data_IF_628106140490
#
_entry.id   IF_628106140490
#
_cell.length_a   1.000
_cell.length_b   1.000
_cell.length_c   1.000
_cell.angle_alpha   90.00
_cell.angle_beta   90.00
_cell.angle_gamma   90.00
#
_symmetry.space_group_name_H-M   'P 1'
#
loop_
_entity.id
_entity.type
_entity.pdbx_description
1 polymer ?
#
# COMPACT_ATOMS: atom_id res chain seq x y z
N UNK A 1 -17.05 -34.69 2.69
CA UNK A 1 -15.60 -33.79 2.69
C UNK A 1 -16.48 -32.28 3.29
N UNK A 2 -15.99 -31.52 4.28
CA UNK A 2 -16.14 -30.36 4.31
C UNK A 2 -15.35 -29.43 3.52
N UNK A 3 -16.26 -28.89 2.22
CA UNK A 3 -15.21 -27.83 1.11
C UNK A 3 -14.16 -27.11 2.13
N UNK A 4 -13.48 -27.48 2.49
CA UNK A 4 -12.27 -26.17 2.76
C UNK A 4 -12.48 -25.03 2.10
N UNK A 5 -12.91 -23.52 2.90
CA UNK A 5 -13.45 -22.97 2.89
C UNK A 5 -12.02 -21.64 1.30
N UNK A 6 -12.23 -21.96 0.44
CA UNK A 6 -11.26 -21.09 0.02
C UNK A 6 -9.87 -19.74 0.49
N UNK A 7 -8.91 -20.20 0.02
CA UNK A 7 -7.84 -18.87 0.61
C UNK A 7 -7.76 -17.96 -0.38
N UNK A 8 -7.81 -16.36 0.27
CA UNK A 8 -7.59 -15.39 -0.77
C UNK A 8 -6.54 -15.03 -0.88
N UNK A 9 -5.34 -15.07 -1.77
CA UNK A 9 -4.02 -14.49 -1.48
C UNK A 9 -4.27 -13.29 -2.13
N UNK A 10 -3.79 -12.29 -1.42
CA UNK A 10 -3.69 -10.98 -2.45
C UNK A 10 -2.49 -10.15 -2.96
N UNK A 11 -2.17 -10.53 -3.86
CA UNK A 11 -0.81 -10.08 -4.49
C UNK A 11 -0.41 -8.75 -4.69
N UNK A 12 0.00 -7.72 -3.95
CA UNK A 12 0.22 -6.60 -3.90
C UNK A 12 2.21 -5.97 -5.25
N UNK A 13 1.88 -5.90 -5.94
CA UNK A 13 3.81 -5.69 -6.40
C UNK A 13 3.73 -4.33 -8.10
N UNK A 14 4.93 -4.02 -7.86
CA UNK A 14 5.51 -3.21 -9.07
C UNK A 14 5.55 -4.08 -10.32
N UNK A 15 4.92 -4.73 -10.25
CA UNK A 15 5.13 -5.73 -12.03
C UNK A 15 4.76 -5.31 -12.84
N UNK A 16 4.31 -4.18 -13.13
CA UNK A 16 3.47 -3.58 -14.20
C UNK A 16 3.38 -4.66 -15.57
N UNK A 17 3.33 -5.61 -15.87
CA UNK A 17 2.88 -6.34 -16.46
C UNK A 17 2.08 -7.89 -16.19
N UNK A 18 1.37 -8.43 -17.25
CA UNK A 18 0.58 -9.72 -16.75
C UNK A 18 1.75 -10.82 -16.27
N UNK A 19 2.78 -10.59 -17.03
CA UNK A 19 3.59 -12.04 -17.23
C UNK A 19 4.10 -12.42 -15.60
N UNK A 20 4.94 -11.22 -15.45
CA UNK A 20 5.56 -11.21 -13.86
C UNK A 20 4.60 -11.52 -12.82
N UNK A 21 3.48 -10.68 -13.14
CA UNK A 21 2.10 -11.28 -12.27
C UNK A 21 1.81 -12.85 -11.83
N UNK A 22 2.00 -13.57 -13.23
CA UNK A 22 1.22 -14.82 -13.78
C UNK A 22 2.77 -15.85 -12.93
N UNK A 23 3.62 -15.86 -13.21
CA UNK A 23 5.33 -16.24 -13.03
C UNK A 23 4.65 -16.44 -11.63
N UNK A 24 4.88 -15.26 -10.57
CA UNK A 24 4.78 -15.17 -8.92
C UNK A 24 2.95 -15.95 -8.46
N UNK A 25 2.54 -16.29 -9.17
CA UNK A 25 1.30 -16.54 -9.16
C UNK A 25 1.08 -18.06 -9.25
N UNK A 26 1.67 -18.55 -10.09
CA UNK A 26 2.15 -19.83 -10.54
C UNK A 26 2.93 -20.75 -9.31
N UNK A 27 4.25 -19.68 -8.93
CA UNK A 27 5.27 -20.02 -7.73
C UNK A 27 4.34 -19.92 -6.21
N UNK A 28 3.45 -19.14 -6.01
CA UNK A 28 2.17 -19.31 -4.89
C UNK A 28 1.62 -20.52 -5.20
N UNK A 29 0.85 -20.67 -6.04
CA UNK A 29 0.27 -21.98 -6.53
C UNK A 29 0.49 -23.17 -6.24
N UNK A 30 1.82 -23.31 -7.12
CA UNK A 30 3.02 -24.10 -6.74
C UNK A 30 3.55 -24.66 -5.74
N UNK A 31 3.68 -24.03 -4.57
CA UNK A 31 4.19 -23.99 -3.08
C UNK A 31 3.05 -24.64 -2.34
N UNK A 32 1.62 -24.00 -2.40
CA UNK A 32 0.59 -24.33 -1.93
C UNK A 32 -0.25 -25.15 -2.62
N UNK A 33 -0.20 -26.28 -3.52
CA UNK A 33 -0.12 -27.35 -4.35
C UNK A 33 -1.60 -28.25 -3.30
N UNK A 34 -2.47 -28.45 -3.98
CA UNK A 34 -3.51 -29.38 -3.43
C UNK A 34 -4.75 -28.11 -1.88
N UNK A 35 -4.13 -27.09 -2.12
CA UNK A 35 -4.82 -25.87 -1.49
C UNK A 35 -5.96 -25.44 -2.14
N UNK A 36 -7.26 -25.46 -2.15
CA UNK A 36 -8.02 -24.21 -2.74
C UNK A 36 -7.67 -22.64 -2.46
N UNK A 37 -7.02 -22.26 -3.51
CA UNK A 37 -6.78 -20.72 -3.42
C UNK A 37 -7.47 -20.03 -4.43
N UNK A 38 -7.77 -18.55 -3.93
CA UNK A 38 -8.17 -17.59 -4.92
C UNK A 38 -7.01 -16.48 -5.01
N UNK A 39 -6.34 -16.09 -5.85
CA UNK A 39 -5.67 -15.01 -6.12
C UNK A 39 -5.77 -13.31 -6.76
N UNK A 40 -5.60 -12.60 -5.89
CA UNK A 40 -6.14 -10.97 -6.69
C UNK A 40 -4.84 -10.48 -6.86
N UNK A 41 -4.55 -9.88 -7.88
CA UNK A 41 -3.56 -9.01 -8.11
C UNK A 41 -3.66 -7.41 -8.03
N UNK A 42 -3.21 -6.58 -7.19
CA UNK A 42 -2.81 -5.57 -7.40
C UNK A 42 -1.81 -4.87 -7.92
N UNK A 43 -2.09 -4.00 -8.64
CA UNK A 43 -0.48 -3.40 -9.29
C UNK A 43 -0.74 -2.14 -8.88
N UNK A 44 0.84 -1.63 -8.72
CA UNK A 44 1.33 -0.74 -8.37
C UNK A 44 2.24 0.04 -9.35
N UNK A 45 2.74 1.12 -9.22
CA UNK A 45 3.53 1.94 -10.48
C UNK A 45 4.81 0.79 -9.61
N UNK A 46 5.74 1.15 -10.89
CA UNK A 46 7.00 0.96 -10.58
C UNK A 46 7.84 1.52 -9.90
N UNK A 47 8.61 0.73 -8.87
CA UNK A 47 9.57 1.14 -7.90
C UNK A 47 8.60 1.96 -6.45
N UNK A 48 7.21 2.37 -6.93
CA UNK A 48 6.37 3.16 -5.85
C UNK A 48 6.31 2.59 -4.49
N UNK A 49 6.89 1.95 -3.44
CA UNK A 49 6.87 1.89 -2.21
C UNK A 49 5.79 2.17 -1.45
N UNK A 50 5.44 3.72 -1.77
CA UNK A 50 4.21 4.67 -0.84
C UNK A 50 2.76 3.98 -1.13
N UNK A 51 2.59 4.09 -2.37
CA UNK A 51 1.68 3.07 -3.13
C UNK A 51 1.61 2.03 -2.84
N UNK A 52 2.15 1.17 -2.96
CA UNK A 52 2.49 -0.28 -1.85
C UNK A 52 1.67 -0.08 -0.80
N UNK A 53 2.83 0.49 0.18
CA UNK A 53 2.23 0.63 1.65
C UNK A 53 0.86 1.49 1.55
N UNK A 54 0.16 2.39 0.97
CA UNK A 54 -1.01 2.92 1.13
C UNK A 54 -2.20 1.44 0.67
N UNK A 55 -1.82 0.53 -0.61
CA UNK A 55 -2.77 -0.46 -0.74
C UNK A 55 -2.88 -1.59 -0.06
N UNK A 56 -1.56 -2.12 0.84
CA UNK A 56 -1.60 -2.77 1.76
C UNK A 56 -2.68 -2.53 2.74
N UNK A 57 -1.92 -1.03 3.68
CA UNK A 57 -3.00 -0.86 3.96
C UNK A 57 -4.66 -0.59 4.24
N UNK A 58 -5.04 0.00 2.67
CA UNK A 58 -6.25 0.22 2.41
C UNK A 58 -7.01 -1.00 2.76
N UNK A 59 -6.40 -2.00 1.52
CA UNK A 59 -6.86 -3.42 1.41
C UNK A 59 -6.99 -4.14 2.99
N UNK A 60 -6.41 -4.41 3.44
CA UNK A 60 -5.69 -5.50 4.71
C UNK A 60 -6.38 -4.90 5.94
N UNK A 61 -6.48 -3.81 6.33
CA UNK A 61 -6.79 -3.19 7.64
C UNK A 61 -8.72 -3.20 7.69
N UNK A 62 -9.08 -3.06 6.06
CA UNK A 62 -10.35 -2.96 6.24
C UNK A 62 -11.08 -4.63 5.48
N UNK A 63 -10.32 -5.45 5.64
CA UNK A 63 -10.76 -6.95 5.69
C UNK A 63 -12.15 -7.16 6.56
N UNK A 64 -13.23 -7.61 6.04
CA UNK A 64 -14.44 -7.53 6.94
C UNK A 64 -13.94 -8.73 8.05
N UNK A 65 -14.23 -7.99 9.43
CA UNK A 65 -14.10 -9.11 10.70
C UNK A 65 -15.40 -9.76 11.85
N UNK A 66 -16.46 -9.33 10.80
CA UNK A 66 -17.41 -9.61 10.88
C UNK A 66 -18.24 -11.05 10.32
N UNK A 67 -17.40 -11.60 8.84
CA UNK A 67 -17.53 -12.51 8.67
C UNK A 67 -16.76 -13.47 9.21
N UNK A 68 -17.57 -14.67 9.99
CA UNK A 68 -17.07 -15.65 10.56
C UNK A 68 -15.77 -16.74 9.73
N UNK A 69 -14.61 -16.77 10.51
CA UNK A 69 -13.92 -17.48 9.65
C UNK A 69 -13.15 -16.88 8.19
N UNK A 70 -13.36 -15.43 7.65
CA UNK A 70 -13.09 -14.50 6.60
C UNK A 70 -11.51 -14.16 6.88
N UNK A 71 -11.35 -13.45 7.93
CA UNK A 71 -10.16 -12.92 7.88
C UNK A 71 -8.89 -13.93 8.01
N UNK A 72 -9.56 -15.11 8.74
CA UNK A 72 -8.04 -16.32 8.61
C UNK A 72 -7.76 -16.55 7.37
N UNK A 73 -8.99 -16.63 6.20
CA UNK A 73 -8.68 -17.28 4.93
C UNK A 73 -8.05 -16.29 3.85
N UNK A 74 -7.68 -14.83 4.60
CA UNK A 74 -6.96 -14.03 3.76
C UNK A 74 -5.81 -13.50 3.82
N UNK A 75 -4.89 -13.32 3.15
CA UNK A 75 -3.41 -13.26 3.20
C UNK A 75 -2.95 -12.77 2.15
N UNK A 76 -2.00 -11.50 2.43
CA UNK A 76 -0.95 -10.79 1.70
C UNK A 76 0.15 -11.28 1.19
N UNK A 77 0.48 -11.26 -0.03
CA UNK A 77 2.07 -11.35 -0.87
C UNK A 77 2.53 -9.88 -1.56
N UNK A 78 3.48 -9.52 -0.52
CA UNK A 78 3.54 -7.97 -1.27
C UNK A 78 5.08 -7.48 -1.14
N UNK A 79 5.35 -7.11 -2.60
CA UNK A 79 6.75 -6.89 -3.33
C UNK A 79 6.89 -5.97 -3.75
N UNK A 80 7.25 -4.81 -3.51
CA UNK A 80 8.12 -3.85 -4.44
C UNK A 80 9.28 -3.71 -4.15
N UNK A 81 10.23 -3.47 -5.57
CA UNK A 81 11.89 -4.31 -5.58
C UNK A 81 12.30 -2.32 -5.81
N UNK A 82 12.38 -1.24 -5.08
CA UNK A 82 13.09 -0.34 -5.44
C UNK A 82 14.57 -0.49 -5.67
N UNK A 83 14.11 -0.72 -7.06
CA UNK A 83 15.62 -0.71 -7.91
C UNK A 83 16.95 0.39 -7.70
N UNK A 84 16.20 1.66 -6.55
CA UNK A 84 17.23 3.07 -6.99
C UNK A 84 18.22 3.13 -5.04
N UNK A 85 17.64 1.69 -4.21
CA UNK A 85 17.68 2.48 -2.94
C UNK A 85 19.38 2.79 -2.52
N UNK A 86 20.20 1.35 -3.13
CA UNK A 86 21.39 1.42 -3.00
C UNK A 86 22.20 2.31 -4.33
N UNK A 87 22.66 3.26 -4.34
CA UNK A 87 23.60 3.86 -5.13
C UNK A 87 25.11 2.68 -5.74
N UNK A 88 25.27 1.68 -4.44
CA UNK A 88 26.35 0.69 -4.66
C UNK A 88 25.87 -0.71 -5.46
N UNK A 89 26.87 -0.78 -6.60
CA UNK A 89 26.97 -2.55 -7.16
C UNK A 89 26.27 -3.22 -5.59
N UNK A 90 25.07 -4.22 -5.72
CA UNK A 90 24.63 -5.37 -5.01
C UNK A 90 25.57 -6.08 -5.28
N UNK A 91 26.58 -7.15 -4.50
CA UNK A 91 27.10 -8.65 -4.80
C UNK A 91 25.84 -10.01 -4.87
N UNK A 92 25.82 -10.52 -5.61
CA UNK A 92 24.34 -11.13 -5.96
C UNK A 92 23.37 -11.44 -5.79
N UNK A 93 22.95 -10.01 -6.37
CA UNK A 93 21.49 -9.55 -6.37
C UNK A 93 21.08 -10.05 -4.74
N UNK A 94 21.74 -9.48 -4.03
CA UNK A 94 20.90 -9.16 -2.75
C UNK A 94 20.00 -8.07 -2.43
N UNK A 95 19.10 -8.37 -2.13
CA UNK A 95 17.95 -7.32 -2.32
C UNK A 95 17.31 -7.15 -0.82
N UNK A 96 16.41 -6.33 -0.77
CA UNK A 96 15.82 -6.05 0.43
C UNK A 96 14.79 -7.11 1.32
N UNK A 97 14.88 -7.29 2.63
CA UNK A 97 14.41 -8.51 3.68
C UNK A 97 13.10 -8.42 3.41
N UNK A 98 12.42 -10.08 3.35
CA UNK A 98 11.23 -10.75 3.23
C UNK A 98 10.85 -10.23 4.40
N UNK A 99 9.81 -10.00 5.06
CA UNK A 99 9.05 -9.54 6.65
C UNK A 99 7.72 -10.21 6.59
N UNK A 100 6.99 -10.83 8.04
CA UNK A 100 6.01 -11.37 8.08
C UNK A 100 5.55 -10.03 8.47
N UNK A 101 3.79 -9.36 8.59
CA UNK A 101 3.38 -8.74 9.25
C UNK A 101 2.01 -9.63 9.72
N UNK A 102 1.62 -9.09 10.92
CA UNK A 102 0.19 -9.30 11.66
C UNK A 102 -0.27 -7.80 11.95
N UNK A 103 -1.71 -7.70 11.48
CA UNK A 103 -2.30 -6.57 11.99
C UNK A 103 -3.47 -7.08 13.17
N UNK A 104 -4.03 -6.22 14.17
CA UNK A 104 -4.90 -5.97 15.04
C UNK A 104 -5.83 -6.85 14.50
N UNK A 105 -6.58 -6.85 13.08
CA UNK A 105 -7.82 -6.96 12.97
C UNK A 105 -7.57 -8.79 12.68
N UNK A 106 -6.14 -9.86 12.49
CA UNK A 106 -6.16 -11.06 12.68
C UNK A 106 -5.84 -11.34 11.03
N UNK A 107 -5.49 -10.73 10.21
CA UNK A 107 -4.99 -10.56 8.78
C UNK A 107 -3.35 -10.74 8.90
N UNK A 108 -2.94 -11.77 8.34
CA UNK A 108 -1.36 -11.23 8.27
C UNK A 108 -0.78 -11.83 6.67
N UNK A 109 0.27 -11.55 6.16
CA UNK A 109 0.94 -11.49 4.84
C UNK A 109 2.37 -11.99 5.19
N UNK A 110 3.06 -11.96 4.17
CA UNK A 110 4.41 -11.14 3.92
C UNK A 110 5.12 -10.14 3.02
N UNK A 111 5.53 -9.06 3.40
CA UNK A 111 5.74 -7.88 2.49
C UNK A 111 7.93 -7.96 2.79
N UNK A 112 8.34 -7.68 1.33
CA UNK A 112 9.82 -7.40 1.52
C UNK A 112 9.53 -5.48 2.06
N UNK A 113 10.62 -5.74 3.11
CA UNK A 113 10.69 -4.38 3.79
C UNK A 113 11.33 -3.18 3.03
N UNK A 114 10.90 -2.35 2.00
CA UNK A 114 11.04 -1.59 1.32
C UNK A 114 10.66 -0.21 1.36
N UNK A 115 11.42 0.67 1.34
CA UNK A 115 10.94 1.99 1.28
C UNK A 115 9.75 2.44 2.10
N UNK A 116 8.67 2.61 2.12
CA UNK A 116 7.41 3.16 2.86
C UNK A 116 6.17 1.68 2.53
N UNK A 117 6.86 0.75 1.87
CA UNK A 117 6.01 -0.68 1.80
C UNK A 117 5.27 -1.08 3.13
N UNK A 118 5.87 -0.87 3.82
CA UNK A 118 4.84 -1.24 5.45
C UNK A 118 4.42 -0.33 6.57
N UNK A 119 5.01 1.18 6.18
CA UNK A 119 4.94 2.34 6.94
C UNK A 119 3.40 2.19 7.06
N UNK A 120 2.35 2.25 6.75
CA UNK A 120 0.98 2.25 6.67
C UNK A 120 0.11 1.46 7.38
N UNK A 121 0.90 0.34 7.56
CA UNK A 121 0.23 -0.66 8.46
C UNK A 121 1.09 -0.60 9.62
N UNK A 122 1.73 -0.22 10.17
CA UNK A 122 2.85 -0.07 11.44
C UNK A 122 2.60 0.02 12.38
N UNK A 123 1.36 1.12 12.44
CA UNK A 123 0.61 1.55 14.00
C UNK A 123 -0.85 0.14 13.92
N UNK A 124 -0.88 0.11 12.86
CA UNK A 124 -1.93 -1.25 13.20
C UNK A 124 -1.36 -2.78 13.21
N UNK A 125 -0.16 -2.90 13.15
CA UNK A 125 0.65 -4.06 13.84
C UNK A 125 0.84 -4.70 14.51
N UNK A 126 0.48 -6.07 15.22
CA UNK A 126 0.78 -6.57 16.58
C UNK A 126 1.96 -7.16 16.31
N UNK A 127 2.42 -7.72 14.95
CA UNK A 127 4.00 -7.96 15.09
C UNK A 127 3.88 -7.57 13.45
N UNK A 128 5.49 -7.33 13.47
CA UNK A 128 6.79 -7.17 12.25
C UNK A 128 7.63 -7.77 12.04
N UNK A 129 8.28 -8.75 11.78
CA UNK A 129 9.32 -9.46 11.94
C UNK A 129 10.05 -10.12 10.94
N UNK A 130 11.41 -9.82 10.98
CA UNK A 130 12.40 -10.62 10.05
C UNK A 130 11.62 -12.17 9.14
N UNK A 131 11.64 -12.13 8.16
CA UNK A 131 11.79 -13.64 7.91
C UNK A 131 13.27 -14.35 7.42
N UNK A 132 13.87 -15.13 7.79
CA UNK A 132 14.82 -15.82 8.09
C UNK A 132 14.66 -16.49 5.89
N UNK A 133 14.70 -15.98 5.15
CA UNK A 133 14.94 -16.54 3.99
C UNK A 133 16.54 -16.17 3.14
N UNK A 134 16.76 -16.93 2.68
CA UNK A 134 17.70 -16.32 1.77
C UNK A 134 17.95 -15.56 0.92
N UNK A 135 18.92 -14.52 1.55
CA UNK A 135 19.11 -12.94 0.87
C UNK A 135 19.41 -13.53 -0.63
N UNK A 136 20.14 -14.31 -0.92
CA UNK A 136 21.27 -14.45 -2.36
C UNK A 136 20.13 -15.83 -3.00
N UNK A 137 20.84 -15.30 -4.70
CA UNK A 137 20.60 -17.10 -5.67
C UNK A 137 19.74 -16.20 -6.70
N UNK A 138 18.84 -15.37 -6.82
CA UNK A 138 17.77 -14.73 -7.70
C UNK A 138 17.69 -13.34 -8.42
N UNK A 139 17.54 -12.67 -9.56
CA UNK A 139 17.20 -11.55 -9.42
C UNK A 139 15.96 -11.56 -9.04
N UNK A 140 15.13 -12.44 -9.42
CA UNK A 140 13.16 -12.31 -9.23
C UNK A 140 13.42 -12.92 -8.16
N UNK A 141 13.23 -12.44 -6.85
CA UNK A 141 12.87 -13.29 -5.76
C UNK A 141 12.11 -13.24 -5.13
N UNK A 142 10.94 -12.37 -5.82
CA UNK A 142 9.40 -12.41 -5.69
C UNK A 142 9.04 -13.69 -6.14
N UNK A 143 9.33 -14.07 -7.45
CA UNK A 143 9.31 -15.63 -8.16
C UNK A 143 9.88 -16.55 -7.37
N UNK A 144 11.17 -16.90 -7.06
CA UNK A 144 12.44 -17.52 -6.95
C UNK A 144 12.62 -18.20 -5.75
N UNK A 145 12.08 -17.05 -4.18
CA UNK A 145 12.20 -17.47 -3.04
C UNK A 145 10.88 -17.01 -2.22
N UNK A 146 10.16 -15.98 -2.13
CA UNK A 146 9.65 -15.55 -1.39
C UNK A 146 8.31 -16.57 -1.11
N UNK A 147 7.86 -17.49 -2.17
CA UNK A 147 6.55 -17.97 -2.07
C UNK A 147 6.59 -19.12 -1.55
N UNK A 148 8.15 -19.75 -1.33
CA UNK A 148 8.44 -21.00 -0.42
C UNK A 148 8.07 -20.19 1.50
N UNK A 149 8.72 -18.72 1.67
CA UNK A 149 8.32 -18.25 3.20
C UNK A 149 7.00 -18.42 3.45
N UNK A 150 6.53 -17.53 2.31
CA UNK A 150 4.77 -16.98 2.09
C UNK A 150 3.91 -18.36 2.58
N UNK A 151 4.13 -19.81 1.55
CA UNK A 151 3.46 -20.59 1.82
C UNK A 151 3.62 -21.62 3.54
N UNK A 152 5.42 -21.01 3.79
CA UNK A 152 5.36 -21.78 5.22
C UNK A 152 4.07 -21.33 6.51
N UNK A 153 4.20 -19.17 5.81
CA UNK A 153 2.87 -18.83 6.92
C UNK A 153 1.81 -18.97 6.74
N UNK A 154 1.51 -19.35 5.59
CA UNK A 154 0.34 -19.97 5.31
C UNK A 154 -0.41 -21.20 5.79
N UNK A 155 0.88 -22.18 5.67
CA UNK A 155 0.89 -23.60 6.98
C UNK A 155 0.66 -23.33 8.46
N UNK A 156 0.79 -21.84 8.62
CA UNK A 156 0.86 -21.93 10.39
C UNK A 156 2.04 -22.33 11.10
N UNK A 157 3.62 -22.41 10.19
CA UNK A 157 4.76 -22.76 10.55
C UNK A 157 5.61 -21.01 10.82
N UNK A 158 5.50 -20.64 11.88
CA UNK A 158 6.13 -19.01 12.21
C UNK A 158 7.67 -19.67 12.76
N UNK A 159 8.67 -20.88 12.70
CA UNK A 159 9.85 -21.00 13.16
C UNK A 159 11.06 -20.13 12.39
N UNK A 160 10.32 -19.58 10.95
CA UNK A 160 10.98 -18.99 10.28
C UNK A 160 11.28 -17.33 10.34
N UNK A 161 10.63 -17.29 11.83
CA UNK A 161 10.58 -15.76 12.32
C UNK A 161 11.75 -15.44 13.02
N UNK A 162 12.13 -14.12 12.22
CA UNK A 162 13.39 -13.20 13.29
C UNK A 162 12.84 -12.46 14.27
N UNK A 163 14.29 -11.60 14.21
CA UNK A 163 13.45 -9.90 15.53
C UNK A 163 12.34 -9.28 14.79
N UNK A 164 11.88 -8.78 15.80
CA UNK A 164 10.61 -7.49 15.21
C UNK A 164 11.63 -6.18 14.98
N UNK A 165 11.20 -5.95 13.49
CA UNK A 165 12.03 -4.80 13.06
C UNK A 165 11.20 -3.56 12.65
N UNK A 166 9.93 -3.09 13.49
CA UNK A 166 8.98 -2.77 13.33
C UNK A 166 9.68 -0.84 13.49
N UNK A 167 10.58 -0.95 14.60
CA UNK A 167 11.30 0.18 14.66
C UNK A 167 12.27 1.04 13.45
N UNK A 168 12.66 -0.63 12.47
CA UNK A 168 13.00 0.25 11.03
C UNK A 168 12.58 0.60 9.73
N UNK A 169 11.03 -0.14 10.42
CA UNK A 169 9.89 1.03 9.31
C UNK A 169 10.09 2.01 9.12
N UNK A 170 9.90 3.25 8.50
CA UNK A 170 10.13 4.67 8.59
C UNK A 170 8.33 5.00 8.57
N UNK A 171 7.88 6.22 8.98
CA UNK A 171 7.11 6.84 9.13
C UNK A 171 6.84 7.23 7.95
N UNK A 172 5.18 7.85 7.65
CA UNK A 172 4.83 8.09 6.29
C UNK A 172 4.72 10.08 6.36
N UNK A 173 5.59 10.41 5.33
CA UNK A 173 6.11 11.54 5.20
C UNK A 173 4.47 12.44 5.30
N UNK A 174 4.83 13.53 5.71
CA UNK A 174 3.26 14.69 5.99
C UNK A 174 3.08 15.43 4.52
N UNK A 175 2.01 15.67 3.94
CA UNK A 175 2.00 16.67 2.73
C UNK A 175 2.49 15.66 1.65
N UNK A 176 2.46 14.79 1.08
CA UNK A 176 2.83 14.26 0.05
C UNK A 176 1.90 13.69 -0.50
N UNK A 177 1.91 12.91 -2.18
CA UNK A 177 1.32 12.28 -2.79
C UNK A 177 1.15 10.84 -2.27
N UNK A 178 0.19 10.25 -1.91
CA UNK A 178 0.32 8.60 -1.51
C UNK A 178 -0.23 7.66 -2.53
N UNK A 179 -1.37 7.82 -3.46
CA UNK A 179 -1.98 7.18 -4.20
C UNK A 179 -2.84 8.03 -5.09
N UNK A 180 -2.73 7.61 -6.52
CA UNK A 180 -3.36 7.85 -7.15
C UNK A 180 -4.51 6.82 -7.66
N UNK A 181 -5.96 7.39 -7.80
CA UNK A 181 -6.66 6.60 -7.99
C UNK A 181 -6.73 5.72 -9.59
N UNK A 182 -8.09 5.53 -9.76
CA UNK A 182 -8.59 5.23 -11.33
C UNK A 182 -8.99 6.26 -11.80
N UNK A 183 -9.22 7.14 -11.28
CA UNK A 183 -10.15 8.87 -11.75
C UNK A 183 -8.95 9.71 -11.85
N UNK A 184 -8.02 9.74 -11.03
CA UNK A 184 -6.85 10.23 -11.05
C UNK A 184 -6.69 11.24 -10.03
N UNK A 185 -8.02 10.83 -8.75
CA UNK A 185 -7.61 11.74 -7.72
C UNK A 185 -6.47 11.40 -7.32
N UNK A 186 -5.51 12.65 -6.90
CA UNK A 186 -4.84 12.52 -5.75
C UNK A 186 -5.02 12.32 -4.29
N UNK A 187 -4.60 10.98 -3.77
CA UNK A 187 -4.66 10.93 -2.34
C UNK A 187 -3.28 11.44 -1.62
N UNK A 188 -3.60 12.04 -0.30
CA UNK A 188 -2.67 12.97 -0.07
C UNK A 188 -2.40 12.73 1.39
N UNK A 189 -0.87 13.06 2.31
CA UNK A 189 -0.81 12.88 3.70
C UNK A 189 -1.07 14.24 4.43
N UNK A 190 -1.38 14.98 3.15
CA UNK A 190 -2.33 16.21 4.13
C UNK A 190 -3.69 15.96 5.27
N UNK A 191 -2.94 17.01 6.73
CA UNK A 191 -3.29 16.53 7.94
C UNK A 191 -4.89 16.68 7.65
N UNK A 192 -5.79 15.74 7.51
CA UNK A 192 -7.28 16.28 7.13
C UNK A 192 -8.28 16.92 8.00
N UNK A 193 -7.93 16.87 9.33
CA UNK A 193 -8.64 17.87 10.37
C UNK A 193 -8.13 19.48 9.63
N UNK A 194 -7.32 19.50 9.17
CA UNK A 194 -6.64 21.20 8.57
C UNK A 194 -7.78 21.71 7.07
N UNK A 195 -7.69 20.65 6.74
CA UNK A 195 -9.01 20.75 5.71
C UNK A 195 -10.21 20.91 6.08
N UNK A 196 -10.73 20.32 6.72
CA UNK A 196 -12.17 20.13 7.48
C UNK A 196 -12.46 21.26 8.07
N UNK A 197 -11.74 22.23 8.82
CA UNK A 197 -11.91 23.70 9.31
C UNK A 197 -11.60 24.72 8.64
N UNK A 198 -11.29 24.44 7.60
CA UNK A 198 -10.98 25.21 5.85
C UNK A 198 -11.91 24.77 4.76
N UNK A 199 -13.25 24.59 5.43
CA UNK A 199 -14.29 24.29 4.05
C UNK A 199 -15.02 25.94 3.62
N UNK A 200 -14.67 25.77 2.40
CA UNK A 200 -15.50 27.36 1.18
C UNK A 200 -14.56 27.47 0.85
N UNK A 201 -13.32 27.60 1.99
CA UNK A 201 -11.87 28.14 1.98
C UNK A 201 -11.12 28.43 0.44
N UNK A 202 -10.32 29.18 -0.36
CA UNK A 202 -9.69 28.88 -1.59
C UNK A 202 -8.44 28.48 -1.20
N UNK A 203 -7.78 27.51 -1.52
CA UNK A 203 -6.37 27.04 -1.32
C UNK A 203 -5.26 26.88 -2.74
N UNK A 204 -4.30 27.52 -2.38
CA UNK A 204 -3.69 26.95 -3.46
C UNK A 204 -2.18 26.41 -2.77
N UNK A 205 -2.04 25.25 -4.08
CA UNK A 205 -1.13 23.89 -4.43
C UNK A 205 0.23 23.86 -5.34
N UNK A 206 1.21 23.80 -5.01
CA UNK A 206 2.51 23.17 -5.88
C UNK A 206 2.85 21.88 -5.70
N UNK A 207 2.14 21.07 -6.61
CA UNK A 207 2.10 19.67 -6.86
C UNK A 207 3.10 19.46 -7.97
N UNK A 208 4.24 19.05 -7.90
CA UNK A 208 5.23 18.75 -9.24
C UNK A 208 5.40 19.48 -9.88
N UNK A 209 5.94 20.77 -9.41
CA UNK A 209 6.31 21.97 -10.02
C UNK A 209 5.17 22.71 -10.80
N UNK A 210 3.90 22.35 -10.38
CA UNK A 210 2.50 22.53 -11.41
C UNK A 210 1.96 23.56 -10.14
N UNK A 211 1.66 24.76 -10.23
CA UNK A 211 0.51 25.31 -9.43
C UNK A 211 -1.01 25.35 -9.93
N UNK A 212 -1.61 24.68 -8.54
CA UNK A 212 -3.32 24.54 -8.87
C UNK A 212 -4.10 25.63 -7.64
N UNK A 213 -4.85 26.37 -8.17
CA UNK A 213 -5.70 26.49 -7.19
C UNK A 213 -7.02 25.57 -7.65
N UNK A 214 -7.55 25.81 -6.46
CA UNK A 214 -8.59 25.33 -6.04
C UNK A 214 -9.41 25.44 -4.84
N UNK A 215 -10.71 24.95 -4.01
CA UNK A 215 -12.08 25.61 -3.01
C UNK A 215 -11.92 24.15 -2.41
N UNK A 216 -11.38 24.14 -0.94
CA UNK A 216 -12.01 23.11 0.12
C UNK A 216 -13.03 23.12 0.16
N UNK A 217 -13.43 21.82 -0.22
CA UNK A 217 -15.30 21.41 -0.26
C UNK A 217 -15.40 20.51 0.63
N UNK A 218 -16.68 20.41 0.88
CA UNK A 218 -16.95 19.02 1.70
C UNK A 218 -16.98 17.73 1.27
N UNK A 219 -16.67 17.96 0.12
CA UNK A 219 -16.51 16.31 -1.16
C UNK A 219 -16.28 16.91 -2.38
N UNK A 220 -16.21 15.94 -2.93
CA UNK A 220 -15.75 16.28 -4.41
C UNK A 220 -17.01 17.07 -5.06
N UNK A 221 -18.01 16.88 -4.85
CA UNK A 221 -19.38 17.85 -5.47
C UNK A 221 -19.27 19.30 -4.69
N UNK A 222 -19.02 20.00 -3.78
CA UNK A 222 -18.79 21.08 -3.33
C UNK A 222 -18.35 22.10 -4.33
N UNK A 223 -17.91 22.09 -5.76
CA UNK A 223 -16.99 23.16 -6.26
C UNK A 223 -17.75 22.55 -7.95
N UNK A 224 -17.81 23.61 -8.70
CA UNK A 224 -18.32 23.85 -10.27
C UNK A 224 -17.69 22.29 -10.73
N UNK A 225 -17.48 22.21 -12.16
CA UNK A 225 -16.95 21.23 -12.95
C UNK A 225 -16.19 22.25 -13.64
N UNK A 226 -15.14 21.30 -13.31
CA UNK A 226 -13.54 22.03 -13.79
C UNK A 226 -13.04 22.42 -13.06
N UNK A 227 -13.54 22.58 -11.82
CA UNK A 227 -12.66 23.18 -10.28
C UNK A 227 -12.28 22.10 -10.10
N UNK A 228 -10.65 22.63 -9.42
CA UNK A 228 -9.96 21.74 -8.33
C UNK A 228 -10.91 21.67 -7.20
N UNK A 229 -10.72 20.56 -6.17
CA UNK A 229 -11.61 20.25 -4.65
C UNK A 229 -10.13 19.97 -4.47
N UNK A 230 -10.46 20.20 -2.65
CA UNK A 230 -9.55 19.30 -1.97
C UNK A 230 -10.72 19.44 -0.67
N UNK A 231 -10.48 18.03 -0.68
CA UNK A 231 -11.38 17.50 0.39
C UNK A 231 -11.17 16.07 1.63
N UNK A 232 -11.86 15.95 2.16
CA UNK A 232 -11.20 14.44 3.07
C UNK A 232 -11.94 13.59 2.31
N UNK A 233 -11.28 12.65 2.08
CA UNK A 233 -11.34 11.47 0.81
C UNK A 233 -12.35 10.27 1.76
N UNK A 234 -12.79 9.45 0.64
CA UNK A 234 -12.95 7.80 1.78
C UNK A 234 -11.97 6.78 1.74
N UNK A 235 -10.92 7.41 1.41
CA UNK A 235 -10.14 5.92 1.64
C UNK A 235 -9.47 6.31 3.63
N UNK A 236 -8.98 5.30 3.99
CA UNK A 236 -8.81 5.01 5.13
C UNK A 236 -8.84 3.91 6.12
N UNK A 237 -8.81 3.80 7.36
CA UNK A 237 -9.13 2.56 8.29
C UNK A 237 -9.15 3.24 9.80
N UNK A 238 -9.55 2.09 10.81
CA UNK A 238 -9.28 2.51 12.24
C UNK A 238 -8.49 1.43 12.59
N UNK A 239 -7.82 2.39 13.49
CA UNK A 239 -6.59 1.32 14.18
C UNK A 239 -7.00 0.60 15.55
N UNK A 240 -6.42 0.07 16.09
CA UNK A 240 -6.80 -0.24 17.35
C UNK A 240 -7.14 0.62 18.79
N UNK A 241 -6.83 1.64 18.77
CA UNK A 241 -7.51 2.41 19.77
C UNK A 241 -8.68 3.05 19.32
N UNK A 242 -9.00 2.89 18.30
CA UNK A 242 -10.64 3.49 17.08
C UNK A 242 -10.22 4.65 16.74
N UNK A 243 -8.93 4.86 16.74
CA UNK A 243 -8.60 6.14 16.07
C UNK A 243 -8.71 6.31 14.59
N UNK A 244 -9.52 7.17 13.40
CA UNK A 244 -9.59 6.74 12.20
C UNK A 244 -8.07 7.60 11.22
N UNK A 245 -7.80 6.79 10.54
CA UNK A 245 -6.73 7.52 9.92
C UNK A 245 -7.70 7.39 8.58
N UNK A 246 -7.56 8.67 8.14
CA UNK A 246 -8.02 9.53 6.76
C UNK A 246 -7.11 10.02 5.56
N UNK A 247 -7.74 10.62 4.82
CA UNK A 247 -6.99 11.11 4.12
C UNK A 247 -7.39 12.15 3.09
N UNK A 248 -6.58 13.09 3.03
CA UNK A 248 -7.14 14.25 1.84
C UNK A 248 -7.07 13.75 0.73
N UNK A 249 -7.90 14.22 -0.29
CA UNK A 249 -7.65 14.09 -1.60
C UNK A 249 -7.74 15.34 -2.58
N UNK A 250 -6.99 15.55 -3.61
CA UNK A 250 -7.10 16.23 -4.82
C UNK A 250 -7.68 15.99 -5.73
N UNK A 251 -8.79 16.73 -6.46
CA UNK A 251 -10.00 15.87 -7.40
C UNK A 251 -9.64 17.76 -8.17
N UNK A 252 -10.15 17.11 -9.57
CA UNK A 252 -10.44 17.70 -10.40
C UNK A 252 -11.85 17.96 -11.16
N UNK A 253 -12.90 18.46 -10.29
CA UNK A 253 -14.13 17.75 -10.58
C UNK A 253 -14.60 18.03 -12.03
N UNK A 254 -15.24 16.58 -12.87
CA UNK A 254 -15.08 16.14 -14.70
C UNK A 254 -13.86 16.07 -15.24
N UNK A 255 -12.51 16.22 -14.30
CA UNK A 255 -11.06 15.98 -15.13
C UNK A 255 -10.67 14.86 -14.10
N UNK A 256 -9.14 14.82 -14.23
CA UNK A 256 -7.55 14.00 -13.76
C UNK A 256 -7.35 15.15 -13.03
N UNK A 257 -7.08 14.71 -12.00
CA UNK A 257 -6.25 16.20 -11.52
C UNK A 257 -4.85 15.49 -11.33
N UNK A 258 -4.34 14.50 -11.32
CA UNK A 258 -3.50 14.03 -11.64
C UNK A 258 -2.67 14.35 -12.96
N UNK A 259 -2.85 14.14 -13.91
CA UNK A 259 -2.68 14.42 -15.31
C UNK A 259 -2.27 15.86 -15.58
N UNK A 260 -3.17 16.78 -14.52
CA UNK A 260 -2.94 17.99 -14.85
C UNK A 260 -1.72 18.66 -13.74
N UNK A 261 -1.17 18.13 -12.92
CA UNK A 261 -0.12 18.08 -12.40
C UNK A 261 0.53 17.31 -12.96
N UNK A 262 0.92 16.30 -14.39
CA UNK A 262 1.70 15.63 -14.80
C UNK A 262 2.19 14.29 -14.05
N UNK A 263 1.16 13.88 -13.63
CA UNK A 263 0.70 12.69 -12.88
C UNK A 263 1.90 12.18 -11.93
N UNK A 264 2.12 13.16 -10.63
CA UNK A 264 3.23 12.77 -9.81
C UNK A 264 2.95 11.12 -9.23
N UNK A 265 4.21 10.62 -9.17
CA UNK A 265 4.32 9.42 -8.44
C UNK A 265 3.94 9.82 -6.53
N UNK A 266 4.08 8.71 -5.95
CA UNK A 266 3.65 8.84 -4.80
C UNK A 266 5.27 9.14 -3.80
N UNK A 267 5.08 9.99 -2.89
CA UNK A 267 5.76 10.05 -2.37
C UNK A 267 5.94 11.77 -2.51
N UNK A 268 5.77 12.25 -3.23
CA UNK A 268 5.86 13.95 -4.29
C UNK A 268 5.39 15.13 -3.56
N UNK A 269 5.76 15.29 -2.77
CA UNK A 269 6.27 16.55 -1.78
C UNK A 269 4.83 17.72 -2.11
N UNK A 270 3.82 18.26 -1.52
CA UNK A 270 2.84 19.03 -1.85
C UNK A 270 2.92 20.02 -1.00
N UNK A 271 3.76 21.37 -1.56
CA UNK A 271 3.31 22.45 -1.12
C UNK A 271 2.14 23.18 -1.14
N UNK A 272 1.35 23.95 0.43
CA UNK A 272 0.12 24.75 0.23
C UNK A 272 -0.36 25.54 0.73
N UNK A 273 -1.15 26.44 0.62
CA UNK A 273 -1.40 27.35 1.43
C UNK A 273 -2.98 27.58 1.83
N UNK A 274 -3.57 28.18 2.59
CA UNK A 274 -5.09 28.80 2.40
C UNK A 274 -5.12 30.00 1.71
N UNK A 275 -5.92 30.51 0.99
CA UNK A 275 -5.94 31.99 0.46
C UNK A 275 -7.10 32.84 1.38
N UNK A 276 -6.68 33.80 1.12
CA UNK A 276 -8.28 34.89 1.96
C UNK A 276 -8.69 35.20 1.19
#
# INVERSE_FOLDING_TARGET
MTSEKPLSVYVIGDYNDHLAFNEVNMRIEGNLFGRNINIFNQNVPAFDTMSTGFCLAQLAMNVPTDIEGYTENVKFFVNTAPRKDDPKIRVKCAGEGLVYFKLHNGVEGVAVNSGYSLAFVKAGATEIREIKADKDGSQFRSRDVFPKAFAEIVKGNYDILGEDIRENIPDVPENVVVWTDGYGNLKTSINPDLIETATEKHVKMNINQRHIFGKVGSGIFGVEDGEFCVSVGSSGWTLPDGKNIRFTEVILRGGNAARSVDSPHAGKKIDWKLVE
#
